data_IF_634700934962
#
_entry.id   IF_634700934962
#
_cell.length_a   1.000
_cell.length_b   1.000
_cell.length_c   1.000
_cell.angle_alpha   90.00
_cell.angle_beta   90.00
_cell.angle_gamma   90.00
#
_symmetry.space_group_name_H-M   'P 1'
#
loop_
_entity.id
_entity.type
_entity.pdbx_description
1 polymer ?
#
# COMPACT_ATOMS: atom_id res chain seq x y z
N UNK A 1 12.00 -31.75 27.33
CA UNK A 1 11.71 -30.45 27.44
C UNK A 1 11.15 -30.04 25.50
N UNK A 2 10.18 -29.00 26.02
CA UNK A 2 9.83 -28.52 24.08
C UNK A 2 10.08 -26.98 24.29
N UNK A 3 10.38 -26.66 23.34
CA UNK A 3 10.36 -25.14 22.44
C UNK A 3 9.38 -24.79 21.74
N UNK A 4 8.95 -23.38 21.78
CA UNK A 4 8.52 -22.86 21.12
C UNK A 4 9.06 -22.15 19.73
N UNK A 5 9.12 -22.61 18.37
CA UNK A 5 9.93 -21.81 17.31
C UNK A 5 8.61 -20.38 17.14
N UNK A 6 9.97 -19.76 16.20
CA UNK A 6 9.25 -18.24 15.99
C UNK A 6 7.75 -18.16 15.25
N UNK A 7 7.76 -19.25 14.32
CA UNK A 7 6.22 -19.64 13.94
C UNK A 7 4.99 -19.64 15.09
N UNK A 8 4.89 -19.72 16.54
CA UNK A 8 4.00 -20.41 17.70
C UNK A 8 4.31 -21.67 17.71
N UNK A 9 5.07 -22.74 16.69
CA UNK A 9 5.07 -24.36 16.73
C UNK A 9 5.64 -24.78 18.03
N UNK A 10 4.86 -25.63 18.97
CA UNK A 10 6.02 -26.33 19.37
C UNK A 10 6.74 -27.60 19.28
N UNK A 11 8.10 -27.69 19.09
CA UNK A 11 8.63 -29.00 18.85
C UNK A 11 9.58 -29.20 20.25
N UNK A 12 10.16 -30.60 19.81
CA UNK A 12 11.06 -31.16 20.80
C UNK A 12 12.24 -30.38 20.56
N UNK A 13 13.21 -30.38 21.91
CA UNK A 13 14.02 -29.35 22.04
C UNK A 13 15.11 -29.89 21.33
N UNK A 14 16.57 -29.77 21.16
CA UNK A 14 17.25 -30.21 20.34
C UNK A 14 18.54 -29.36 20.73
N UNK A 15 19.23 -30.10 21.84
CA UNK A 15 20.92 -29.56 22.76
C UNK A 15 21.74 -29.57 21.20
N UNK A 16 21.57 -30.47 20.34
CA UNK A 16 22.57 -30.73 19.00
C UNK A 16 22.58 -29.20 18.43
N UNK A 17 21.52 -28.38 17.98
CA UNK A 17 21.71 -27.21 17.40
C UNK A 17 22.25 -26.08 18.27
N UNK A 18 22.49 -26.66 19.23
CA UNK A 18 23.01 -25.32 20.40
C UNK A 18 24.92 -25.57 20.13
N UNK A 19 24.73 -26.86 20.08
CA UNK A 19 26.25 -27.65 19.95
C UNK A 19 26.62 -26.89 18.13
N UNK A 20 26.30 -27.41 17.25
CA UNK A 20 26.05 -26.48 16.21
C UNK A 20 26.33 -25.30 15.76
N UNK A 21 25.38 -24.55 16.25
CA UNK A 21 25.55 -22.94 16.60
C UNK A 21 26.94 -22.48 17.19
N UNK A 22 27.11 -22.98 18.21
CA UNK A 22 27.99 -22.32 18.79
C UNK A 22 29.81 -22.95 18.45
N UNK A 23 29.86 -24.03 17.67
CA UNK A 23 30.89 -24.80 16.54
C UNK A 23 30.84 -23.97 15.49
N UNK A 24 29.82 -23.08 14.82
CA UNK A 24 29.94 -22.51 13.41
C UNK A 24 30.51 -20.97 14.32
N UNK A 25 29.95 -20.38 15.22
CA UNK A 25 30.86 -19.76 16.08
C UNK A 25 32.84 -19.70 16.13
N UNK A 26 32.76 -20.81 16.46
CA UNK A 26 34.49 -20.90 16.72
C UNK A 26 35.03 -21.03 15.57
N UNK A 27 34.38 -21.34 14.66
CA UNK A 27 35.02 -22.05 13.39
C UNK A 27 35.25 -20.07 12.56
N UNK A 28 34.85 -18.61 12.94
CA UNK A 28 35.05 -17.81 12.51
C UNK A 28 36.43 -17.07 13.22
N UNK A 29 36.56 -17.51 14.71
CA UNK A 29 37.83 -16.56 15.37
C UNK A 29 38.75 -17.68 15.57
N UNK A 30 40.58 -16.86 15.26
CA UNK A 30 41.37 -17.59 16.01
C UNK A 30 41.56 -19.09 16.71
N UNK A 31 42.19 -19.69 16.14
CA UNK A 31 42.31 -20.84 17.01
C UNK A 31 42.24 -20.90 18.70
N UNK A 32 42.92 -20.35 19.35
CA UNK A 32 43.91 -20.23 20.27
C UNK A 32 42.19 -19.25 21.53
N UNK A 33 41.14 -18.73 20.37
CA UNK A 33 40.04 -17.97 20.91
C UNK A 33 39.18 -18.89 21.36
N UNK A 34 39.29 -20.15 20.68
CA UNK A 34 37.95 -21.29 20.06
C UNK A 34 37.67 -21.67 21.43
N UNK A 35 36.27 -22.28 21.89
CA UNK A 35 36.03 -22.89 22.91
C UNK A 35 36.52 -24.26 22.32
N UNK A 36 37.28 -25.35 22.84
CA UNK A 36 37.40 -26.91 22.95
C UNK A 36 35.89 -27.71 23.14
N UNK A 37 35.97 -28.85 22.38
CA UNK A 37 34.61 -29.77 21.92
C UNK A 37 34.12 -29.83 23.79
N UNK A 38 35.04 -29.88 24.85
CA UNK A 38 34.37 -29.73 25.85
C UNK A 38 33.89 -28.86 26.81
N UNK A 39 34.57 -27.57 25.83
CA UNK A 39 34.31 -26.29 26.24
C UNK A 39 32.95 -26.34 25.57
N UNK A 40 32.26 -26.23 24.09
CA UNK A 40 31.31 -26.73 23.56
C UNK A 40 30.08 -27.13 24.23
N UNK A 41 30.50 -28.31 24.48
CA UNK A 41 29.61 -29.19 25.21
C UNK A 41 29.15 -28.94 26.93
N UNK A 42 30.16 -28.12 27.50
CA UNK A 42 29.96 -27.72 28.70
C UNK A 42 28.85 -26.66 28.75
N UNK A 43 29.10 -25.37 28.08
CA UNK A 43 28.40 -24.30 27.38
C UNK A 43 27.15 -24.56 27.39
N UNK A 44 26.67 -25.56 26.01
CA UNK A 44 25.29 -26.46 26.10
C UNK A 44 24.46 -27.24 26.69
N UNK A 45 25.28 -27.85 27.85
CA UNK A 45 25.04 -28.39 29.07
C UNK A 45 24.09 -27.32 30.25
N UNK A 46 24.96 -26.09 30.11
CA UNK A 46 24.13 -25.07 31.34
C UNK A 46 23.24 -23.85 31.08
N UNK A 47 23.24 -24.21 29.58
CA UNK A 47 22.43 -23.64 28.58
C UNK A 47 20.96 -24.57 28.76
N UNK A 48 21.24 -25.37 28.82
CA UNK A 48 19.87 -26.61 28.72
C UNK A 48 19.41 -26.33 30.17
N UNK A 49 20.77 -26.93 30.77
CA UNK A 49 19.95 -26.29 32.91
C UNK A 49 19.34 -25.40 32.63
N UNK A 50 19.56 -24.01 32.22
CA UNK A 50 18.80 -23.13 32.37
C UNK A 50 17.50 -22.84 32.02
N UNK A 51 17.23 -23.58 30.34
CA UNK A 51 16.01 -23.64 29.86
C UNK A 51 14.89 -24.50 30.74
N UNK A 52 15.66 -25.52 31.37
CA UNK A 52 14.89 -26.47 31.82
C UNK A 52 14.72 -25.59 34.01
N UNK A 53 15.09 -24.24 34.23
CA UNK A 53 14.98 -24.15 35.27
C UNK A 53 14.01 -22.87 34.91
N UNK A 54 13.55 -22.02 33.77
CA UNK A 54 13.23 -21.12 33.46
C UNK A 54 11.55 -21.29 33.83
N UNK A 55 11.00 -22.40 34.18
CA UNK A 55 9.88 -22.58 34.67
C UNK A 55 8.80 -22.74 33.66
N UNK A 56 8.94 -22.33 32.68
CA UNK A 56 7.77 -22.45 30.86
C UNK A 56 8.81 -22.85 30.14
N UNK A 57 7.50 -23.54 29.04
CA UNK A 57 8.04 -23.42 27.57
C UNK A 57 8.65 -22.55 26.72
N UNK A 58 10.78 -22.65 26.96
CA UNK A 58 11.28 -21.28 26.31
C UNK A 58 11.10 -21.41 24.95
N UNK A 59 11.31 -20.23 24.35
CA UNK A 59 11.23 -20.03 22.72
C UNK A 59 12.76 -20.33 22.34
N UNK A 60 12.81 -19.97 21.12
CA UNK A 60 13.88 -20.00 20.11
C UNK A 60 14.69 -18.97 20.80
N UNK A 61 14.45 -17.48 20.74
CA UNK A 61 15.05 -16.07 21.32
C UNK A 61 15.44 -16.75 22.58
N UNK A 62 14.94 -16.71 23.24
CA UNK A 62 15.04 -16.67 24.78
C UNK A 62 16.31 -18.12 25.11
N UNK A 63 16.43 -19.24 24.31
CA UNK A 63 17.22 -19.57 23.93
C UNK A 63 18.85 -19.24 23.70
N UNK A 64 18.86 -18.75 22.89
CA UNK A 64 19.81 -17.97 22.12
C UNK A 64 20.22 -16.51 22.76
N UNK A 65 19.43 -16.03 23.35
CA UNK A 65 19.82 -15.29 24.54
C UNK A 65 20.80 -15.77 25.25
N UNK A 66 20.16 -16.61 26.28
CA UNK A 66 21.08 -17.95 27.17
C UNK A 66 22.58 -18.18 26.50
N UNK A 67 22.13 -18.47 25.47
CA UNK A 67 23.70 -19.18 24.61
C UNK A 67 24.53 -17.86 24.92
N UNK A 68 24.09 -16.39 24.69
CA UNK A 68 25.09 -14.74 24.51
C UNK A 68 25.20 -15.13 26.12
N UNK A 69 24.54 -15.27 26.53
CA UNK A 69 24.67 -15.20 28.56
C UNK A 69 25.74 -15.68 28.54
N UNK A 70 25.75 -17.15 28.44
CA UNK A 70 26.86 -18.28 28.99
C UNK A 70 28.13 -18.03 28.07
N UNK A 71 28.38 -18.17 26.86
CA UNK A 71 29.51 -17.57 26.17
C UNK A 71 30.20 -16.29 26.63
N UNK A 72 29.48 -15.56 26.96
CA UNK A 72 30.03 -14.33 28.08
C UNK A 72 30.35 -14.20 29.36
N UNK A 73 29.72 -14.89 29.57
CA UNK A 73 29.92 -15.77 31.14
C UNK A 73 31.44 -16.45 31.24
N UNK A 74 31.62 -16.80 30.00
CA UNK A 74 32.90 -18.17 30.20
C UNK A 74 33.99 -17.19 30.00
N UNK A 75 33.99 -16.12 29.71
CA UNK A 75 35.06 -15.40 28.72
C UNK A 75 35.36 -15.68 27.60
N UNK A 76 34.51 -15.78 26.62
CA UNK A 76 34.53 -16.22 25.36
C UNK A 76 34.02 -15.18 24.37
N UNK A 77 34.43 -14.27 24.87
CA UNK A 77 33.83 -12.80 24.41
C UNK A 77 34.02 -12.60 22.49
N UNK A 78 35.08 -13.20 22.08
CA UNK A 78 35.33 -13.06 20.60
C UNK A 78 33.99 -14.09 20.01
N UNK A 79 34.28 -15.21 20.23
CA UNK A 79 33.13 -16.27 19.66
C UNK A 79 31.84 -15.70 20.19
N UNK A 80 30.73 -15.38 21.61
CA UNK A 80 29.90 -14.57 21.25
C UNK A 80 29.10 -13.14 20.33
N UNK A 81 30.40 -12.38 20.61
CA UNK A 81 31.19 -11.56 19.75
C UNK A 81 30.40 -12.34 17.86
N UNK A 82 30.95 -12.92 17.55
CA UNK A 82 30.41 -13.88 16.35
C UNK A 82 29.40 -14.45 16.45
N UNK A 83 29.03 -15.03 17.26
CA UNK A 83 27.65 -15.55 17.29
C UNK A 83 26.45 -14.83 17.35
N UNK A 84 26.16 -13.24 18.43
CA UNK A 84 25.19 -12.48 18.18
C UNK A 84 25.23 -11.93 16.90
N UNK A 85 26.57 -11.33 15.84
CA UNK A 85 26.88 -11.05 14.89
C UNK A 85 26.03 -12.06 13.65
N UNK A 86 26.35 -13.15 13.85
CA UNK A 86 25.05 -14.31 13.04
C UNK A 86 24.04 -14.25 12.57
N UNK A 87 24.03 -13.96 14.48
CA UNK A 87 22.22 -14.26 14.89
C UNK A 87 21.85 -12.55 14.30
N UNK A 88 22.17 -11.78 14.46
CA UNK A 88 21.71 -10.54 13.56
C UNK A 88 21.87 -10.73 12.38
N UNK A 89 22.88 -11.20 11.54
CA UNK A 89 22.60 -11.16 9.96
C UNK A 89 21.58 -12.55 9.22
N UNK A 90 21.56 -13.21 10.51
CA UNK A 90 20.41 -14.10 10.03
C UNK A 90 18.78 -13.80 10.04
N UNK A 91 18.52 -13.17 11.48
CA UNK A 91 17.81 -12.16 11.04
C UNK A 91 17.12 -11.45 10.17
N UNK A 92 18.15 -10.81 9.58
CA UNK A 92 18.20 -9.32 8.64
C UNK A 92 17.62 -10.21 7.49
N UNK A 93 18.47 -11.32 7.28
CA UNK A 93 17.85 -12.52 5.67
C UNK A 93 16.78 -13.05 6.18
N UNK A 94 16.21 -13.31 7.11
CA UNK A 94 14.76 -13.80 7.24
C UNK A 94 13.91 -12.31 6.53
N UNK A 95 14.07 -11.48 7.21
CA UNK A 95 13.13 -10.43 6.87
C UNK A 95 13.12 -10.00 5.49
N UNK A 96 14.57 -9.91 5.08
CA UNK A 96 14.72 -9.71 3.15
C UNK A 96 14.33 -10.60 2.26
N UNK A 97 14.34 -12.12 2.93
CA UNK A 97 13.66 -13.38 2.49
C UNK A 97 12.36 -12.97 2.11
N UNK A 98 11.45 -12.68 3.02
CA UNK A 98 10.09 -12.52 2.77
C UNK A 98 9.63 -11.41 2.29
N UNK A 99 10.39 -10.22 1.68
CA UNK A 99 9.74 -8.94 1.17
C UNK A 99 10.19 -9.43 -0.23
N UNK A 100 11.58 -9.90 -0.19
CA UNK A 100 12.29 -10.38 -1.51
C UNK A 100 11.10 -11.75 -2.14
N UNK A 101 10.48 -12.62 -1.96
CA UNK A 101 9.51 -13.47 -2.06
C UNK A 101 8.42 -12.85 -2.26
N UNK A 102 7.72 -12.08 -1.58
CA UNK A 102 6.38 -11.40 -2.12
C UNK A 102 6.89 -10.61 -3.25
N UNK A 103 7.91 -9.96 -3.32
CA UNK A 103 8.24 -9.41 -4.85
C UNK A 103 8.00 -9.75 -5.98
N UNK A 104 9.19 -10.61 -5.56
CA UNK A 104 9.23 -11.99 -7.17
C UNK A 104 8.06 -12.57 -7.52
N UNK A 105 6.85 -13.01 -6.31
CA UNK A 105 5.65 -13.55 -6.69
C UNK A 105 4.78 -12.68 -7.46
N UNK A 106 4.83 -11.21 -7.16
CA UNK A 106 4.53 -10.03 -7.68
C UNK A 106 4.51 -10.38 -9.08
N UNK A 107 5.99 -10.52 -9.51
CA UNK A 107 6.18 -9.74 -11.01
C UNK A 107 6.28 -11.32 -11.86
N UNK A 108 6.27 -12.34 -11.05
CA UNK A 108 5.42 -13.80 -12.18
C UNK A 108 4.12 -13.55 -12.04
N UNK A 109 3.13 -12.92 -11.11
CA UNK A 109 2.05 -12.99 -11.10
C UNK A 109 1.46 -14.07 -10.95
N UNK A 110 2.19 -14.73 -9.54
CA UNK A 110 1.46 -16.04 -8.74
C UNK A 110 0.96 -15.50 -7.35
N UNK A 111 1.33 -14.48 -6.82
CA UNK A 111 0.93 -14.36 -5.50
C UNK A 111 -0.90 -13.93 -5.45
N UNK A 112 -1.41 -15.31 -4.74
CA UNK A 112 -2.72 -15.68 -4.67
C UNK A 112 -3.47 -14.77 -3.41
N UNK A 113 -2.49 -13.87 -3.08
CA UNK A 113 -3.48 -12.86 -1.82
C UNK A 113 -3.57 -11.87 -2.86
N UNK A 114 -2.80 -11.52 -3.58
CA UNK A 114 -3.17 -10.05 -4.71
C UNK A 114 -4.30 -10.62 -5.65
N UNK A 115 -4.45 -12.01 -6.35
CA UNK A 115 -5.35 -12.30 -7.06
C UNK A 115 -6.92 -12.19 -6.60
N UNK A 116 -7.01 -12.53 -4.98
CA UNK A 116 -8.30 -12.34 -4.38
C UNK A 116 -8.45 -10.62 -3.69
N UNK A 117 -7.34 -10.34 -3.69
CA UNK A 117 -7.33 -8.77 -3.02
C UNK A 117 -8.37 -7.92 -3.97
N UNK A 118 -9.10 -7.21 -3.52
CA UNK A 118 -9.54 -5.65 -4.52
C UNK A 118 -9.93 -6.11 -5.78
N UNK A 119 -11.02 -6.36 -5.69
CA UNK A 119 -11.74 -6.09 -7.33
C UNK A 119 -11.03 -5.26 -8.38
N UNK A 120 -10.88 -4.09 -7.63
CA UNK A 120 -10.96 -2.34 -8.72
C UNK A 120 -9.37 -2.38 -9.48
N UNK A 121 -8.24 -3.68 -8.78
CA UNK A 121 -6.94 -3.82 -9.33
C UNK A 121 -6.75 -4.85 -10.09
N UNK A 122 -6.49 -4.82 -11.35
CA UNK A 122 -5.99 -5.98 -12.08
C UNK A 122 -4.48 -6.62 -11.83
N UNK A 123 -3.87 -7.19 -11.38
CA UNK A 123 -2.73 -7.44 -10.91
C UNK A 123 -2.27 -7.92 -11.95
N UNK A 124 -2.48 -8.40 -12.87
CA UNK A 124 -1.87 -8.40 -14.21
C UNK A 124 -1.30 -7.33 -15.02
N UNK A 125 -1.61 -6.20 -14.99
CA UNK A 125 -1.50 -4.88 -15.77
C UNK A 125 -0.39 -4.73 -14.72
N UNK A 126 0.93 -3.63 -15.74
CA UNK A 126 2.46 -3.70 -15.27
C UNK A 126 2.18 -2.44 -13.79
N UNK A 127 1.29 -1.23 -14.63
CA UNK A 127 1.18 0.03 -13.64
C UNK A 127 0.88 -0.75 -12.53
N UNK A 128 -0.21 -1.50 -12.30
CA UNK A 128 -0.82 -2.12 -11.07
C UNK A 128 0.45 -2.76 -10.18
N UNK A 129 1.24 -3.89 -11.03
CA UNK A 129 2.02 -4.55 -9.87
C UNK A 129 3.61 -3.77 -9.67
N UNK A 130 3.01 -2.33 -10.36
CA UNK A 130 4.58 -1.07 -9.58
C UNK A 130 4.03 -0.81 -8.02
N UNK A 131 2.38 -1.10 -8.54
CA UNK A 131 1.94 -0.15 -7.22
C UNK A 131 1.87 -1.80 -6.19
N UNK A 132 1.45 -2.61 -6.35
CA UNK A 132 1.85 -3.54 -5.46
C UNK A 132 2.97 -4.15 -4.74
N UNK A 133 4.03 -3.45 -5.60
CA UNK A 133 5.74 -3.74 -5.07
C UNK A 133 5.98 -2.88 -4.23
N UNK A 134 5.82 -1.11 -4.72
CA UNK A 134 5.62 -0.34 -3.91
C UNK A 134 5.30 -0.47 -2.45
N UNK A 135 3.60 -0.92 -2.52
CA UNK A 135 2.92 -1.04 -1.19
C UNK A 135 3.93 -2.47 -0.18
N UNK A 136 4.45 -3.27 -0.89
CA UNK A 136 5.41 -4.24 0.00
C UNK A 136 6.54 -4.10 0.46
N UNK A 137 7.43 -3.06 -0.42
CA UNK A 137 8.44 -2.29 0.65
C UNK A 137 8.11 -1.32 1.31
N UNK A 138 7.00 -0.54 1.13
CA UNK A 138 6.33 0.69 2.03
C UNK A 138 5.66 0.23 2.92
N UNK A 139 5.18 -0.90 3.08
CA UNK A 139 4.89 -2.21 4.06
C UNK A 139 5.75 -2.70 5.31
N UNK A 140 7.01 -3.07 4.45
CA UNK A 140 8.21 -3.35 5.33
C UNK A 140 8.76 -2.20 6.35
N UNK A 141 8.88 -1.20 5.58
CA UNK A 141 9.32 0.29 6.05
C UNK A 141 8.65 0.52 7.43
N UNK A 142 7.93 0.13 7.13
CA UNK A 142 6.49 1.10 8.40
C UNK A 142 6.39 -0.23 9.35
N UNK A 143 6.31 -1.28 9.22
CA UNK A 143 6.82 -2.51 10.02
C UNK A 143 8.23 -2.25 11.00
N UNK A 144 9.28 -1.94 10.55
CA UNK A 144 10.42 -2.33 10.54
C UNK A 144 11.18 -0.42 11.36
N UNK A 145 10.74 0.61 10.56
CA UNK A 145 11.23 1.78 11.15
C UNK A 145 10.15 2.67 11.73
N UNK A 146 9.09 3.15 10.83
CA UNK A 146 8.31 3.96 11.19
C UNK A 146 7.30 4.06 12.11
N UNK A 147 6.79 2.63 12.48
CA UNK A 147 5.93 2.26 14.12
C UNK A 147 6.30 2.15 14.81
N UNK A 148 5.94 2.70 15.94
CA UNK A 148 6.06 2.20 17.82
C UNK A 148 6.63 0.75 18.00
N UNK A 149 7.39 0.12 18.16
CA UNK A 149 7.77 -1.28 18.22
C UNK A 149 7.02 -1.81 18.99
N UNK A 150 5.97 -1.47 19.99
CA UNK A 150 5.14 -1.89 20.89
C UNK A 150 3.51 -2.03 19.85
N UNK A 151 3.50 -1.28 18.56
CA UNK A 151 1.93 -0.91 17.55
C UNK A 151 2.51 -2.50 16.67
N UNK A 152 3.89 -2.30 16.30
CA UNK A 152 3.99 -3.41 15.65
C UNK A 152 4.58 -4.67 15.96
N UNK A 153 4.96 -5.15 17.78
CA UNK A 153 4.31 -6.15 18.58
C UNK A 153 3.42 -6.39 18.48
N UNK A 154 2.62 -5.61 18.98
CA UNK A 154 0.66 -5.72 19.27
C UNK A 154 -0.37 -6.46 17.61
N UNK A 155 0.39 -5.57 16.80
CA UNK A 155 -0.19 -5.89 15.29
C UNK A 155 0.46 -7.76 14.74
N UNK A 156 1.52 -8.36 15.69
CA UNK A 156 2.12 -9.54 14.95
C UNK A 156 1.66 -10.37 16.19
N UNK A 157 0.94 -10.32 17.25
CA UNK A 157 0.29 -10.74 18.63
C UNK A 157 -0.96 -11.04 18.11
N UNK A 158 -1.38 -10.31 16.94
CA UNK A 158 -2.95 -10.07 17.14
C UNK A 158 -3.62 -9.72 17.71
N UNK A 159 -3.33 -8.97 18.79
CA UNK A 159 -3.81 -7.92 19.77
C UNK A 159 -4.97 -6.97 18.67
N UNK A 160 -4.12 -6.05 17.72
CA UNK A 160 -4.39 -5.38 16.77
C UNK A 160 -4.07 -5.38 15.61
N UNK A 161 -5.09 -4.93 14.75
CA UNK A 161 -4.75 -4.89 13.11
C UNK A 161 -4.97 -3.72 12.90
N UNK A 162 -3.05 -3.36 12.34
CA UNK A 162 -2.72 -2.40 11.65
C UNK A 162 -3.60 -2.10 10.53
N UNK A 163 -4.19 -1.61 10.01
CA UNK A 163 -4.60 -1.70 8.74
C UNK A 163 -3.99 -0.40 7.57
N UNK A 164 -3.79 -1.43 6.88
CA UNK A 164 -2.98 -0.62 5.45
C UNK A 164 -1.56 0.32 5.53
N UNK A 165 -1.02 -0.64 5.88
CA UNK A 165 0.23 -0.53 6.38
C UNK A 165 1.66 -0.04 5.02
N UNK A 166 0.83 -1.00 3.78
CA UNK A 166 1.41 -0.79 2.80
C UNK A 166 1.40 0.92 2.40
N UNK A 167 0.33 1.59 2.39
CA UNK A 167 0.26 3.21 2.26
C UNK A 167 0.54 4.07 3.16
N UNK A 168 0.95 3.30 4.39
CA UNK A 168 1.48 3.96 5.17
C UNK A 168 2.77 4.80 5.35
N UNK A 169 3.39 4.89 4.57
CA UNK A 169 4.89 5.65 4.17
C UNK A 169 4.76 6.23 3.14
N UNK A 170 3.64 6.72 2.49
CA UNK A 170 3.16 7.59 1.76
C UNK A 170 1.88 8.01 2.13
N UNK A 171 1.63 9.52 1.59
CA UNK A 171 0.68 10.26 1.98
C UNK A 171 -0.53 9.86 0.98
N UNK A 172 -1.28 8.95 1.09
CA UNK A 172 -2.13 8.27 -0.04
C UNK A 172 -3.61 8.70 0.67
N UNK A 173 -4.12 8.87 0.03
CA UNK A 173 -5.71 8.94 0.62
C UNK A 173 -6.73 7.12 0.59
N UNK A 174 -7.34 7.06 0.95
CA UNK A 174 -7.51 5.82 1.68
C UNK A 174 -9.65 5.83 0.53
N UNK A 175 -10.25 6.92 1.21
CA UNK A 175 -11.63 7.03 0.38
C UNK A 175 -11.65 8.55 0.33
N UNK A 176 -12.40 8.69 -0.66
CA UNK A 176 -12.66 10.16 -0.76
C UNK A 176 -13.88 10.69 -1.29
N UNK A 177 -14.75 11.81 -0.84
CA UNK A 177 -16.24 12.68 -1.27
C UNK A 177 -15.54 13.68 -1.74
N UNK A 178 -15.72 14.19 -3.58
CA UNK A 178 -15.19 14.91 -3.89
C UNK A 178 -16.11 15.91 -3.95
N UNK A 179 -15.92 17.45 -3.61
CA UNK A 179 -16.78 18.11 -3.32
C UNK A 179 -16.93 19.51 -5.32
N UNK A 180 -17.07 18.63 -6.15
CA UNK A 180 -17.14 18.88 -7.19
C UNK A 180 -18.02 20.33 -7.61
N UNK A 181 -18.91 20.43 -6.55
CA UNK A 181 -19.88 22.03 -7.08
C UNK A 181 -18.81 23.20 -6.55
N UNK A 182 -17.90 23.42 -5.48
CA UNK A 182 -17.08 24.11 -5.37
C UNK A 182 -15.87 23.88 -6.14
N UNK A 183 -15.55 22.82 -6.60
CA UNK A 183 -14.01 22.80 -7.35
C UNK A 183 -14.70 23.53 -8.65
N UNK A 184 -16.09 23.23 -9.27
CA UNK A 184 -16.08 23.64 -10.70
C UNK A 184 -16.59 25.26 -10.18
N UNK A 185 -17.39 25.54 -8.99
CA UNK A 185 -17.81 26.72 -9.29
C UNK A 185 -17.02 27.91 -8.89
N UNK A 186 -16.04 27.68 -8.42
CA UNK A 186 -14.94 28.59 -7.54
C UNK A 186 -13.52 28.10 -8.60
N UNK A 187 -13.82 27.10 -9.77
CA UNK A 187 -12.25 27.13 -9.74
C UNK A 187 -11.36 26.30 -9.10
N UNK A 188 -10.50 25.38 -9.92
CA UNK A 188 -9.71 24.32 -9.43
C UNK A 188 -8.33 24.08 -9.84
N UNK A 189 -7.33 23.61 -8.71
CA UNK A 189 -5.89 23.21 -9.20
C UNK A 189 -5.96 21.35 -9.82
N UNK A 190 -4.89 21.61 -11.43
CA UNK A 190 -5.30 20.40 -11.94
C UNK A 190 -3.95 20.49 -12.33
N UNK A 191 -3.20 19.65 -11.68
CA UNK A 191 -1.72 19.36 -12.04
C UNK A 191 -0.52 20.72 -12.00
N UNK A 192 -1.31 21.30 -11.22
CA UNK A 192 -0.14 22.73 -10.56
C UNK A 192 -0.82 23.94 -11.58
N UNK A 193 -2.04 23.66 -12.82
CA UNK A 193 -2.65 24.51 -13.73
C UNK A 193 -4.21 24.95 -12.95
N UNK A 194 -4.18 26.36 -12.98
CA UNK A 194 -5.47 26.83 -12.37
C UNK A 194 -6.58 26.11 -13.25
N UNK A 195 -7.43 25.67 -12.93
CA UNK A 195 -8.49 25.86 -14.18
C UNK A 195 -10.13 26.59 -13.44
N UNK A 196 -10.72 27.81 -14.52
CA UNK A 196 -10.91 28.79 -14.20
C UNK A 196 -13.00 27.65 -14.06
N UNK A 197 -13.89 28.14 -14.15
CA UNK A 197 -15.51 27.97 -14.11
C UNK A 197 -15.83 27.72 -15.07
N UNK A 198 -16.25 25.93 -15.47
CA UNK A 198 -15.97 25.90 -16.63
C UNK A 198 -17.79 26.93 -17.22
N UNK A 199 -17.52 26.87 -18.55
CA UNK A 199 -18.74 28.07 -19.23
C UNK A 199 -20.01 27.02 -20.23
N UNK A 200 -19.37 25.85 -20.08
CA UNK A 200 -20.66 24.59 -20.44
C UNK A 200 -20.73 23.16 -19.52
N UNK A 201 -21.53 23.19 -20.01
CA UNK A 201 -22.10 21.31 -19.36
C UNK A 201 -20.80 20.51 -19.76
N UNK A 202 -20.49 20.60 -21.27
CA UNK A 202 -19.94 19.44 -21.52
C UNK A 202 -18.43 19.84 -21.04
N UNK A 203 -17.59 21.02 -21.04
CA UNK A 203 -16.82 21.63 -20.28
C UNK A 203 -16.52 21.00 -18.83
N UNK A 204 -17.98 21.37 -18.12
CA UNK A 204 -17.74 20.69 -16.32
C UNK A 204 -17.69 19.32 -17.00
N UNK A 205 -18.35 18.63 -17.46
CA UNK A 205 -17.81 17.22 -17.61
C UNK A 205 -16.57 16.27 -17.57
N UNK A 206 -15.91 17.65 -18.51
CA UNK A 206 -14.68 16.83 -18.77
C UNK A 206 -13.52 17.44 -17.78
N UNK A 207 -13.63 18.51 -17.43
CA UNK A 207 -13.11 19.09 -16.22
C UNK A 207 -13.81 18.18 -14.71
N UNK A 208 -14.81 17.71 -14.51
CA UNK A 208 -15.11 16.85 -13.05
C UNK A 208 -14.19 15.35 -13.41
N UNK A 209 -13.81 14.84 -14.93
CA UNK A 209 -13.05 13.58 -15.00
C UNK A 209 -12.07 13.55 -14.70
N UNK A 210 -11.18 15.11 -15.17
CA UNK A 210 -10.05 15.72 -15.12
C UNK A 210 -9.25 15.06 -13.15
N UNK A 211 -10.48 15.82 -12.67
CA UNK A 211 -10.40 15.75 -11.00
C UNK A 211 -10.51 14.17 -10.87
N UNK A 212 -11.19 13.34 -11.51
CA UNK A 212 -11.40 12.22 -10.75
C UNK A 212 -10.18 11.54 -10.81
N UNK A 213 -9.71 11.65 -11.97
CA UNK A 213 -8.35 10.78 -12.42
C UNK A 213 -7.50 11.75 -11.36
N UNK A 214 -7.42 13.04 -11.20
CA UNK A 214 -6.01 13.39 -10.27
C UNK A 214 -6.34 12.56 -8.91
N UNK A 215 -7.14 12.89 -8.20
CA UNK A 215 -7.74 12.08 -7.24
C UNK A 215 -7.52 10.86 -7.36
N UNK A 216 -8.05 9.55 -7.92
CA UNK A 216 -7.26 8.15 -8.29
C UNK A 216 -5.81 8.26 -8.00
N UNK A 217 -4.92 8.95 -8.72
CA UNK A 217 -3.38 9.06 -8.70
C UNK A 217 -3.30 9.49 -7.25
N UNK A 218 -3.74 9.55 -6.06
CA UNK A 218 -3.16 9.90 -4.60
C UNK A 218 -4.15 9.32 -4.11
N UNK A 219 -4.84 8.19 -4.24
CA UNK A 219 -5.97 7.60 -3.53
C UNK A 219 -5.97 6.06 -3.47
N UNK A 220 -6.00 5.14 -2.87
CA UNK A 220 -6.18 3.75 -3.06
C UNK A 220 -7.27 3.13 -2.49
N UNK A 221 -8.23 3.76 -2.02
CA UNK A 221 -9.90 3.34 -2.19
C UNK A 221 -10.46 3.80 -2.96
N UNK A 222 -11.83 3.77 -2.85
CA UNK A 222 -12.98 4.10 -3.71
C UNK A 222 -13.45 6.33 -3.80
N UNK A 223 -13.79 6.56 -4.61
CA UNK A 223 -14.31 8.23 -4.62
C UNK A 223 -15.62 7.83 -4.88
N UNK A 224 -16.20 8.89 -4.03
CA UNK A 224 -17.38 9.60 -4.18
C UNK A 224 -17.71 10.67 -4.87
N UNK A 225 -18.53 10.87 -5.89
CA UNK A 225 -19.04 12.03 -6.53
C UNK A 225 -21.10 12.67 -6.79
N UNK A 226 -21.07 13.30 -6.58
CA UNK A 226 -22.72 13.63 -6.67
C UNK A 226 -22.51 14.32 -8.45
N UNK A 227 -23.53 13.96 -9.20
CA UNK A 227 -24.08 14.65 -10.80
C UNK A 227 -24.76 15.86 -10.42
N UNK A 228 -25.29 16.15 -8.86
CA UNK A 228 -25.99 17.19 -9.03
C UNK A 228 -25.45 18.40 -9.16
N UNK A 229 -23.81 18.33 -8.70
CA UNK A 229 -23.13 19.36 -8.36
C UNK A 229 -23.03 19.93 -10.25
N UNK A 230 -23.23 18.99 -10.98
CA UNK A 230 -22.92 19.48 -12.68
C UNK A 230 -24.37 20.01 -13.09
N UNK A 231 -25.52 20.17 -12.63
CA UNK A 231 -26.64 20.49 -12.80
C UNK A 231 -26.74 21.99 -13.36
N UNK A 232 -25.96 23.02 -12.00
CA UNK A 232 -25.88 24.15 -12.66
C UNK A 232 -25.12 24.67 -14.24
N UNK A 233 -24.52 24.01 -14.24
CA UNK A 233 -24.00 24.06 -15.78
C UNK A 233 -24.65 23.66 -17.05
N UNK A 234 -25.49 22.63 -16.72
CA UNK A 234 -27.38 22.73 -17.67
C UNK A 234 -27.69 24.25 -18.16
N UNK A 235 -27.91 24.55 -17.11
CA UNK A 235 -28.13 26.21 -16.99
C UNK A 235 -27.35 27.28 -18.05
N UNK A 236 -26.04 27.40 -17.56
CA UNK A 236 -25.04 27.58 -18.22
C UNK A 236 -25.04 27.45 -19.82
N UNK A 237 -25.66 25.90 -20.15
CA UNK A 237 -25.36 25.67 -21.81
C UNK A 237 -26.36 25.87 -22.36
N UNK A 238 -27.68 26.08 -21.73
CA UNK A 238 -28.88 26.56 -22.23
C UNK A 238 -28.78 28.32 -22.71
N UNK A 239 -28.52 29.04 -21.77
CA UNK A 239 -28.10 30.03 -21.88
C UNK A 239 -26.80 30.39 -23.31
N UNK A 240 -25.96 30.04 -23.03
CA UNK A 240 -25.04 29.48 -24.56
C UNK A 240 -25.37 29.07 -25.70
N UNK A 241 -26.17 28.16 -25.52
CA UNK A 241 -27.04 27.71 -26.50
C UNK A 241 -27.92 28.87 -27.33
N UNK A 242 -28.72 29.21 -26.19
CA UNK A 242 -29.86 30.57 -26.43
C UNK A 242 -29.07 31.15 -28.22
N UNK A 243 -27.95 31.91 -27.33
CA UNK A 243 -27.38 32.90 -27.61
C UNK A 243 -26.73 32.24 -29.20
N UNK A 244 -26.48 31.49 -29.63
CA UNK A 244 -26.11 30.50 -30.45
C UNK A 244 -26.77 30.59 -31.47
N UNK A 245 -28.09 30.24 -30.99
CA UNK A 245 -29.44 30.06 -32.00
C UNK A 245 -29.67 31.91 -32.25
N UNK A 246 -30.02 32.32 -31.61
CA UNK A 246 -30.09 33.60 -32.06
C UNK A 246 -29.23 34.05 -32.94
N UNK A 247 -27.92 34.02 -32.65
CA UNK A 247 -26.79 34.86 -33.66
C UNK A 247 -27.26 33.86 -35.20
N UNK A 248 -27.06 32.49 -34.92
CA UNK A 248 -27.45 31.59 -36.10
C UNK A 248 -28.73 32.30 -37.10
N UNK A 249 -29.67 32.61 -36.70
CA UNK A 249 -30.80 32.92 -36.99
C UNK A 249 -30.92 34.60 -37.77
N UNK A 250 -30.14 35.29 -37.08
CA UNK A 250 -29.98 36.68 -37.28
C UNK A 250 -28.92 36.73 -38.81
N UNK A 251 -27.87 35.43 -38.82
CA UNK A 251 -27.20 35.84 -40.01
C UNK A 251 -27.89 34.97 -41.26
N UNK A 252 -28.79 34.48 -40.88
CA UNK A 252 -29.45 33.58 -42.01
C UNK A 252 -30.72 34.50 -42.25
N UNK A 253 -31.06 35.65 -42.42
CA UNK A 253 -32.02 36.69 -41.75
C UNK A 253 -33.55 35.71 -41.65
N UNK A 254 -33.27 34.95 -40.74
CA UNK A 254 -34.57 34.32 -40.17
C UNK A 254 -35.16 34.88 -39.31
N UNK A 255 -36.18 34.67 -38.96
CA UNK A 255 -37.05 35.25 -37.77
C UNK A 255 -38.34 34.43 -37.21
N UNK A 256 -37.87 33.26 -36.72
CA UNK A 256 -38.64 32.48 -35.99
C UNK A 256 -39.24 32.52 -34.71
N UNK A 257 -40.62 32.21 -34.25
CA UNK A 257 -40.95 32.75 -33.40
C UNK A 257 -40.40 32.11 -31.67
N UNK A 258 -40.48 32.96 -30.69
CA UNK A 258 -40.08 32.19 -29.47
C UNK A 258 -39.89 30.78 -29.12
N UNK A 259 -41.19 30.19 -29.73
CA UNK A 259 -41.73 28.71 -29.23
C UNK A 259 -40.73 27.63 -29.99
N UNK A 260 -40.46 27.97 -31.36
CA UNK A 260 -39.35 27.52 -32.73
C UNK A 260 -37.67 27.91 -31.58
N UNK A 261 -37.52 28.58 -31.11
CA UNK A 261 -36.54 28.81 -30.62
C UNK A 261 -36.02 27.56 -29.42
N UNK A 262 -37.42 28.30 -28.49
CA UNK A 262 -36.73 26.81 -27.53
C UNK A 262 -36.64 25.57 -27.48
N UNK A 263 -37.96 24.93 -28.69
CA UNK A 263 -37.73 23.89 -28.97
C UNK A 263 -36.11 23.44 -29.91
N UNK A 264 -35.74 24.16 -30.50
CA UNK A 264 -34.50 24.14 -30.88
C UNK A 264 -33.09 23.95 -29.62
N UNK A 265 -33.07 24.85 -28.91
CA UNK A 265 -32.44 25.10 -27.31
C UNK A 265 -32.77 23.64 -26.98
N UNK A 266 -33.64 23.19 -25.97
CA UNK A 266 -33.63 22.25 -26.04
C UNK A 266 -33.45 20.82 -26.30
N UNK A 267 -33.38 20.88 -27.72
CA UNK A 267 -33.14 19.68 -28.30
C UNK A 267 -31.71 19.60 -28.24
N UNK A 268 -30.63 20.86 -28.71
CA UNK A 268 -29.36 20.99 -28.49
C UNK A 268 -29.13 20.72 -27.64
N UNK A 269 -29.85 20.82 -26.39
CA UNK A 269 -29.25 21.11 -24.81
C UNK A 269 -29.36 19.41 -24.58
N UNK A 270 -30.09 18.86 -24.92
CA UNK A 270 -30.45 17.41 -24.60
C UNK A 270 -29.44 16.42 -25.11
N UNK A 271 -28.74 16.60 -26.15
CA UNK A 271 -27.73 16.40 -27.34
C UNK A 271 -26.18 16.76 -26.29
N UNK A 272 -26.03 17.75 -25.84
CA UNK A 272 -25.18 18.11 -24.99
C UNK A 272 -24.95 17.35 -23.60
N UNK A 273 -26.35 17.17 -23.20
CA UNK A 273 -26.30 16.47 -21.71
C UNK A 273 -26.07 14.84 -21.88
N UNK A 274 -26.56 14.79 -23.34
CA UNK A 274 -26.51 12.87 -23.39
C UNK A 274 -24.97 12.71 -23.58
N UNK A 275 -24.26 13.56 -24.33
CA UNK A 275 -22.63 13.54 -24.58
C UNK A 275 -22.04 13.85 -23.34
N UNK A 276 -22.30 14.59 -22.28
CA UNK A 276 -21.48 14.85 -21.15
C UNK A 276 -21.43 13.69 -20.81
N UNK A 277 -22.62 13.19 -20.27
CA UNK A 277 -23.04 12.05 -19.67
C UNK A 277 -21.89 10.51 -19.74
N UNK A 278 -22.40 10.73 -21.27
CA UNK A 278 -21.49 9.67 -21.61
C UNK A 278 -19.77 9.65 -21.48
N UNK A 279 -19.71 11.31 -21.79
CA UNK A 279 -18.03 11.24 -21.61
C UNK A 279 -16.97 11.00 -20.19
N UNK A 280 -18.46 11.27 -18.85
CA UNK A 280 -18.35 10.75 -17.61
C UNK A 280 -17.86 9.47 -17.52
N UNK A 281 -19.12 8.89 -18.25
CA UNK A 281 -19.20 6.91 -17.96
C UNK A 281 -18.26 6.49 -19.23
N UNK A 282 -17.92 7.03 -20.01
CA UNK A 282 -16.62 6.13 -20.66
C UNK A 282 -15.22 6.78 -20.25
N UNK A 283 -15.52 7.96 -19.73
CA UNK A 283 -13.74 8.29 -19.35
C UNK A 283 -13.65 7.26 -18.05
N UNK A 284 -14.41 7.39 -17.23
CA UNK A 284 -14.53 6.70 -15.20
C UNK A 284 -13.93 4.94 -15.89
N UNK A 285 -14.96 4.30 -17.08
CA UNK A 285 -14.58 2.90 -17.34
C UNK A 285 -13.11 2.71 -17.67
N UNK A 286 -12.17 3.80 -18.46
CA UNK A 286 -11.44 3.57 -19.27
C UNK A 286 -10.33 4.57 -19.03
N UNK A 287 -10.49 5.48 -18.28
CA UNK A 287 -9.19 6.19 -17.74
C UNK A 287 -8.28 5.52 -16.79
N UNK A 288 -7.19 5.03 -17.46
CA UNK A 288 -6.14 4.27 -16.25
C UNK A 288 -5.16 5.62 -15.53
N UNK A 289 -5.22 5.34 -13.83
CA UNK A 289 -3.65 6.21 -13.38
C UNK A 289 -3.28 5.26 -13.09
N UNK A 290 -2.06 5.47 -12.44
CA UNK A 290 -0.89 5.02 -11.85
C UNK A 290 -0.82 3.48 -11.07
N UNK A 291 -2.04 3.77 -10.36
CA UNK A 291 -2.74 2.66 -9.30
C UNK A 291 -3.47 1.82 -9.92
N UNK A 292 -3.53 1.90 -11.28
CA UNK A 292 -4.88 1.45 -11.98
C UNK A 292 -5.73 1.82 -12.27
N UNK A 293 -7.04 1.63 -13.02
CA UNK A 293 -8.59 2.08 -13.15
C UNK A 293 -8.54 2.83 -12.55
N UNK A 294 -9.10 4.36 -12.55
CA UNK A 294 -9.86 4.86 -12.11
C UNK A 294 -11.45 4.08 -11.46
N UNK A 295 -11.70 4.17 -10.07
CA UNK A 295 -12.39 3.89 -9.41
C UNK A 295 -14.00 4.17 -9.41
#
# INVERSE_FOLDING_TARGET
MKIIKRNGSEVTFDATKIENAIRAACGEVPEEERLTERGIKFATANVVDACEAAGHTVTVEEVQDLVEDQLMALDHFAVARHYIIYRYVQAQKRQKNTTDDKILSLIECNNEEVKQENSNKNPTVVSVQRDYMAGEVSKDLAMRELLPAEVVRAHEEGIIHFHDADYFAQHMHNCDLINLDDMLQNGTVISGTLIERPHSFSTACNIATQIIAQVASCQYGGQSISLTHLAPFVDVSRKKIRRQVYAEMEAIDAHPGEEKINQIVEKRLREEVSRGVQTIQYQVVTLMTTNGQAP
#
